data_IF_771024080219
#
_entry.id   IF_771024080219
#
_cell.length_a   1.000
_cell.length_b   1.000
_cell.length_c   1.000
_cell.angle_alpha   90.00
_cell.angle_beta   90.00
_cell.angle_gamma   90.00
#
_symmetry.space_group_name_H-M   'P 1'
#
loop_
_entity.id
_entity.type
_entity.pdbx_description
1 polymer ?
#
# COMPACT_ATOMS: atom_id res chain seq x y z
N UNK A 1 -24.95 5.59 -0.91
CA UNK A 1 -23.28 5.88 -0.82
C UNK A 1 -22.43 5.62 -1.96
N UNK A 2 -21.94 6.15 -2.37
CA UNK A 2 -20.65 5.81 -3.43
C UNK A 2 -19.66 5.41 -3.15
N UNK A 3 -18.92 4.36 -3.33
CA UNK A 3 -17.79 3.98 -2.92
C UNK A 3 -16.58 3.09 -4.26
N UNK A 4 -15.72 3.39 -4.28
CA UNK A 4 -14.62 3.28 -5.40
C UNK A 4 -13.94 1.52 -4.28
N UNK A 5 -13.82 0.45 -4.36
CA UNK A 5 -13.23 -0.37 -4.36
C UNK A 5 -11.91 -0.16 -4.23
N UNK A 6 -11.12 -0.21 -3.55
CA UNK A 6 -9.67 -0.46 -3.53
C UNK A 6 -9.08 -1.86 -3.49
N UNK A 7 -9.87 -3.05 -2.89
CA UNK A 7 -9.07 -4.23 -3.11
C UNK A 7 -10.63 -5.38 -3.58
N UNK A 8 -10.68 -6.10 -3.86
CA UNK A 8 -11.63 -7.15 -4.34
C UNK A 8 -12.10 -8.02 -3.36
N UNK A 9 -13.58 -7.61 -2.73
CA UNK A 9 -14.07 -8.66 -2.06
C UNK A 9 -15.53 -8.57 -1.72
N UNK A 10 -16.06 -9.44 -1.11
CA UNK A 10 -17.57 -10.30 -1.46
C UNK A 10 -18.29 -9.69 -0.21
N UNK A 11 -19.18 -8.94 -0.46
CA UNK A 11 -20.24 -8.79 0.72
C UNK A 11 -21.44 -9.45 -0.28
N UNK A 12 -22.47 -9.37 0.77
CA UNK A 12 -23.99 -10.06 0.48
C UNK A 12 -24.87 -8.56 0.28
N UNK A 13 -24.72 -7.41 0.36
CA UNK A 13 -24.94 -6.20 -0.20
C UNK A 13 -24.62 -6.05 -1.64
N UNK A 14 -23.53 -6.09 -1.61
CA UNK A 14 -22.85 -5.66 -2.88
C UNK A 14 -22.23 -6.68 -4.04
N UNK A 15 -22.52 -8.29 -3.07
CA UNK A 15 -21.80 -9.11 -4.20
C UNK A 15 -20.53 -9.06 -4.23
N UNK A 16 -20.21 -9.69 -4.90
CA UNK A 16 -18.46 -9.82 -5.55
C UNK A 16 -18.06 -8.32 -6.38
N UNK A 17 -17.19 -7.67 -5.73
CA UNK A 17 -16.90 -6.23 -6.14
C UNK A 17 -15.24 -6.20 -6.54
N UNK A 18 -14.77 -5.73 -7.60
CA UNK A 18 -13.39 -5.99 -7.81
C UNK A 18 -12.83 -4.67 -7.77
N UNK A 19 -11.34 -4.43 -7.41
CA UNK A 19 -10.46 -3.20 -7.21
C UNK A 19 -10.51 -2.55 -8.06
N UNK A 20 -11.54 -1.23 -7.77
CA UNK A 20 -11.09 0.02 -8.57
C UNK A 20 -12.82 -0.05 -9.35
N UNK A 21 -13.47 -1.07 -9.18
CA UNK A 21 -15.36 -0.85 -9.47
C UNK A 21 -15.71 0.07 -8.09
N UNK A 22 -16.42 0.69 -9.28
CA UNK A 22 -17.66 1.71 -8.20
C UNK A 22 -18.34 0.89 -8.18
N UNK A 23 -18.84 1.03 -6.86
CA UNK A 23 -19.80 0.05 -6.23
C UNK A 23 -21.19 1.29 -5.08
N UNK A 24 -22.31 1.25 -5.15
CA UNK A 24 -22.93 1.70 -4.29
C UNK A 24 -23.35 0.75 -3.12
N UNK A 25 -23.80 1.28 -2.30
CA UNK A 25 -23.93 1.03 -0.75
C UNK A 25 -25.20 1.53 -0.11
N UNK A 26 -26.01 1.05 0.06
CA UNK A 26 -27.20 1.62 0.75
C UNK A 26 -26.99 2.10 2.06
N UNK A 27 -26.56 1.06 2.83
CA UNK A 27 -26.41 1.31 4.35
C UNK A 27 -25.36 2.40 4.76
N UNK A 28 -25.24 3.55 5.05
CA UNK A 28 -24.20 4.55 5.40
C UNK A 28 -23.20 3.76 6.11
N UNK A 29 -23.50 3.02 7.48
CA UNK A 29 -22.69 2.37 8.06
C UNK A 29 -21.78 0.97 7.70
N UNK A 30 -22.07 0.34 6.67
CA UNK A 30 -21.32 -0.55 6.27
C UNK A 30 -20.58 0.37 5.52
N UNK A 31 -20.54 0.83 4.30
CA UNK A 31 -20.09 2.28 3.66
C UNK A 31 -18.75 2.57 4.88
N UNK A 32 -18.85 3.14 5.56
CA UNK A 32 -17.83 3.04 6.73
C UNK A 32 -16.87 2.13 7.07
N UNK A 33 -17.45 1.41 7.44
CA UNK A 33 -16.86 -0.21 8.15
C UNK A 33 -15.63 -0.71 6.41
N UNK A 34 -16.27 -0.31 5.08
CA UNK A 34 -15.46 -0.62 3.95
C UNK A 34 -14.38 0.36 3.77
N UNK A 35 -14.46 1.73 4.03
CA UNK A 35 -13.64 2.23 4.22
C UNK A 35 -12.58 2.20 5.36
N UNK A 36 -13.38 1.78 6.56
CA UNK A 36 -12.05 1.85 7.43
C UNK A 36 -11.36 0.85 7.87
N UNK A 37 -11.60 -0.46 7.15
CA UNK A 37 -11.01 -1.37 7.09
C UNK A 37 -10.05 -1.60 5.60
N UNK A 38 -10.37 -0.48 4.86
CA UNK A 38 -9.13 -0.39 3.83
C UNK A 38 -9.50 -0.51 2.31
N UNK A 39 -10.82 -1.46 2.32
CA UNK A 39 -11.68 -2.39 1.60
C UNK A 39 -11.99 -1.31 0.21
N UNK A 40 -12.47 -0.20 0.73
CA UNK A 40 -13.11 0.38 0.12
C UNK A 40 -12.63 2.23 0.21
N UNK A 41 -12.90 3.46 -0.88
CA UNK A 41 -12.77 4.61 -0.88
C UNK A 41 -14.17 5.74 -1.28
N UNK A 42 -14.15 6.53 -0.34
CA UNK A 42 -15.72 7.53 -1.31
C UNK A 42 -15.11 7.89 -2.27
N UNK A 43 -16.23 7.34 -3.28
CA UNK A 43 -15.80 8.39 -4.69
C UNK A 43 -16.00 9.94 -4.47
N UNK A 44 -14.91 10.40 -5.28
CA UNK A 44 -15.05 12.09 -4.87
C UNK A 44 -14.32 12.83 -4.00
N UNK A 45 -13.92 12.41 -2.53
CA UNK A 45 -13.48 13.00 -1.12
C UNK A 45 -11.87 12.32 -1.72
N UNK A 46 -10.88 13.28 -2.31
CA UNK A 46 -9.51 13.47 -2.45
C UNK A 46 -9.04 12.26 -1.29
N UNK A 47 -8.74 11.64 -1.24
CA UNK A 47 -8.05 10.51 -0.17
C UNK A 47 -7.59 11.79 0.22
N UNK A 48 -7.79 12.04 1.80
CA UNK A 48 -6.85 12.62 2.33
C UNK A 48 -6.03 11.42 2.68
N UNK A 49 -4.79 11.46 2.20
CA UNK A 49 -3.28 10.36 2.66
C UNK A 49 -3.41 10.91 3.99
N UNK A 50 -4.23 10.63 4.67
CA UNK A 50 -3.54 10.20 6.01
C UNK A 50 -2.67 9.04 5.51
N UNK A 51 -0.92 10.06 5.85
CA UNK A 51 0.16 9.40 6.11
C UNK A 51 -0.32 7.97 6.13
N UNK A 52 0.28 7.46 5.23
CA UNK A 52 0.90 5.30 5.36
C UNK A 52 1.74 5.84 6.36
N UNK A 53 1.59 5.33 7.71
CA UNK A 53 2.23 5.15 9.23
C UNK A 53 3.40 4.88 8.47
N UNK A 54 4.74 5.75 8.79
CA UNK A 54 5.75 5.34 8.34
C UNK A 54 6.54 4.34 8.34
N UNK A 55 6.65 4.10 7.27
CA UNK A 55 8.11 3.40 6.54
C UNK A 55 8.49 2.83 7.78
N UNK A 56 8.38 0.99 8.40
CA UNK A 56 9.14 0.84 9.15
C UNK A 56 10.61 1.47 9.09
N UNK A 57 11.37 2.79 9.47
CA UNK A 57 12.46 2.81 9.22
C UNK A 57 13.84 1.43 10.32
N UNK A 58 13.50 0.49 9.75
CA UNK A 58 14.75 0.03 9.90
C UNK A 58 15.62 0.19 9.15
N UNK A 59 16.70 1.10 9.83
CA UNK A 59 17.60 1.07 9.83
C UNK A 59 18.66 0.19 9.69
N UNK A 60 18.77 -0.69 8.67
CA UNK A 60 19.55 -1.95 8.88
C UNK A 60 20.63 -1.21 7.83
N UNK A 61 21.80 -0.69 8.82
CA UNK A 61 22.76 0.08 8.54
C UNK A 61 23.30 -0.62 7.16
N UNK A 62 23.43 1.27 6.44
CA UNK A 62 24.30 0.78 5.28
C UNK A 62 25.89 0.30 5.37
N UNK A 63 26.21 -0.52 4.18
CA UNK A 63 27.15 -1.07 3.68
C UNK A 63 28.65 -0.86 4.84
N UNK A 64 29.65 -1.86 4.87
CA UNK A 64 30.83 -1.40 5.35
C UNK A 64 31.43 -1.21 4.06
N UNK A 65 32.13 0.10 4.21
CA UNK A 65 32.74 0.78 3.80
C UNK A 65 34.03 0.19 2.51
N UNK A 66 34.19 -0.21 1.54
CA UNK A 66 34.89 -0.72 0.53
C UNK A 66 36.02 0.17 0.69
N UNK A 67 36.96 -0.17 1.53
CA UNK A 67 38.64 0.43 1.67
C UNK A 67 39.39 -0.50 1.75
N UNK A 68 39.56 -1.51 0.82
CA UNK A 68 41.13 -1.55 0.68
C UNK A 68 41.35 -1.80 -0.70
N UNK A 69 41.76 -0.54 -1.35
CA UNK A 69 42.75 -0.67 -2.59
C UNK A 69 43.84 -1.14 -2.14
N UNK A 70 44.42 -2.24 -2.24
CA UNK A 70 45.78 -2.93 -2.79
C UNK A 70 45.35 -4.15 -3.80
N UNK A 71 45.81 -3.40 -5.13
CA UNK A 71 46.69 -3.75 -6.18
C UNK A 71 47.59 -2.97 -6.52
N UNK A 72 49.06 -3.57 -6.35
CA UNK A 72 48.85 -4.25 -7.73
C UNK A 72 50.30 -5.55 -7.26
N UNK A 73 51.01 -6.82 -8.14
CA UNK A 73 50.79 -7.24 -9.83
C UNK A 73 50.93 -8.83 -9.74
N UNK A 74 50.48 -9.63 -10.71
CA UNK A 74 51.02 -10.64 -10.92
C UNK A 74 52.54 -10.46 -11.93
N UNK A 75 53.16 -11.11 -11.52
CA UNK A 75 54.71 -11.66 -11.72
C UNK A 75 55.99 -12.31 -11.61
N UNK A 76 56.21 -13.53 -12.22
CA UNK A 76 56.78 -14.45 -12.58
C UNK A 76 58.10 -14.04 -12.12
N UNK A 77 59.11 -14.52 -10.90
CA UNK A 77 60.55 -15.05 -11.61
C UNK A 77 61.28 -16.67 -10.96
#
# INVERSE_FOLDING_TARGET
>A
MKLKALDSFYSSETKQVHAGQVFEVESEERGKEFVKRGLAAVEGEPKAVKKAAAEPENKAAAEPDNKAASKPTKGEK
#
